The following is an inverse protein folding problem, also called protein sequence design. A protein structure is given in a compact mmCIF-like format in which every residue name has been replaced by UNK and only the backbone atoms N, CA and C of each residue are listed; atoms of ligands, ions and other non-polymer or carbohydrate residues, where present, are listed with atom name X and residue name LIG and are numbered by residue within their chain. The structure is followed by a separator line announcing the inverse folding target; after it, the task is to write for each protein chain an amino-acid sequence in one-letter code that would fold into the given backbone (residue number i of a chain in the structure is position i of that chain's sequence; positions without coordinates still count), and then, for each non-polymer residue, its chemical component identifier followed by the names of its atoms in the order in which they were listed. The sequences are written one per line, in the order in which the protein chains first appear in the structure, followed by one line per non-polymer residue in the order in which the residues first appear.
data_IF_995407051895
#
_entry.id   IF_995407051895
#
_cell.length_a   1.000
_cell.length_b   1.000
_cell.length_c   1.000
_cell.angle_alpha   90.00
_cell.angle_beta   90.00
_cell.angle_gamma   90.00
#
_symmetry.space_group_name_H-M   'P 1'
#
loop_
_entity.id
_entity.type
_entity.pdbx_description
1 polymer ?
#
# COMPACT_ATOMS: atom_id res chain seq x y z
N UNK A 1 64.83 -1.60 -11.71
CA UNK A 1 63.77 -1.98 -11.16
C UNK A 1 63.57 -0.31 -10.72
N UNK A 2 62.38 -0.12 -11.39
CA UNK A 2 62.09 1.20 -11.18
C UNK A 2 61.07 1.56 -9.92
N UNK A 3 61.40 2.65 -8.90
CA UNK A 3 60.78 2.73 -7.66
C UNK A 3 59.78 3.46 -7.64
N UNK A 4 60.05 4.42 -8.96
CA UNK A 4 58.98 5.38 -9.72
C UNK A 4 57.20 4.86 -10.18
N UNK A 5 57.27 3.49 -10.37
CA UNK A 5 55.87 2.90 -10.82
C UNK A 5 55.14 2.76 -9.17
N UNK A 6 55.68 1.92 -7.99
CA UNK A 6 55.30 1.63 -7.12
C UNK A 6 54.63 2.34 -6.05
N UNK A 7 54.72 3.99 -6.46
CA UNK A 7 54.71 5.25 -5.73
C UNK A 7 53.28 5.64 -6.08
N UNK A 8 52.82 5.15 -7.70
CA UNK A 8 51.58 6.06 -7.66
C UNK A 8 50.40 5.18 -7.83
N UNK A 9 50.62 3.80 -8.30
CA UNK A 9 49.39 3.16 -7.56
C UNK A 9 48.90 3.34 -5.78
N UNK A 10 49.61 3.43 -5.02
CA UNK A 10 49.64 3.68 -3.50
C UNK A 10 48.97 4.79 -3.08
N UNK A 11 49.07 5.75 -4.16
CA UNK A 11 48.58 7.24 -4.02
C UNK A 11 46.72 7.01 -4.69
N UNK A 12 47.11 6.67 -5.66
CA UNK A 12 45.58 6.32 -6.01
C UNK A 12 44.36 5.40 -5.14
N UNK A 13 44.85 4.64 -4.43
CA UNK A 13 43.88 3.77 -3.47
C UNK A 13 43.93 4.21 -2.52
N UNK A 14 44.33 5.05 -1.68
CA UNK A 14 44.25 6.32 -0.79
C UNK A 14 43.50 7.36 -0.83
N UNK A 15 43.16 7.57 -1.66
CA UNK A 15 42.41 8.49 -2.87
C UNK A 15 40.67 8.48 -2.49
N UNK A 16 41.10 7.13 -3.51
CA UNK A 16 39.46 6.65 -3.68
C UNK A 16 38.90 6.19 -2.05
N UNK A 17 39.72 5.21 -1.02
CA UNK A 17 39.28 4.95 0.07
C UNK A 17 38.75 6.15 0.92
N UNK A 18 39.36 6.90 0.55
CA UNK A 18 38.89 8.31 1.41
C UNK A 18 37.72 9.55 0.64
N UNK A 19 37.53 9.48 -0.02
CA UNK A 19 36.17 9.46 -1.05
C UNK A 19 34.98 8.71 -0.59
N UNK A 20 35.61 7.18 -0.50
CA UNK A 20 33.97 6.55 -0.87
C UNK A 20 33.61 6.12 1.11
N UNK A 21 34.71 6.64 2.13
CA UNK A 21 34.19 7.21 3.40
C UNK A 21 33.85 8.21 3.51
N UNK A 22 34.08 9.67 3.07
CA UNK A 22 33.20 10.58 3.03
C UNK A 22 32.21 10.35 2.21
N UNK A 23 31.68 9.91 1.64
CA UNK A 23 30.35 9.51 1.02
C UNK A 23 29.28 8.74 1.65
N UNK A 24 29.94 7.58 2.91
CA UNK A 24 29.50 7.14 3.58
C UNK A 24 28.63 7.99 4.93
N UNK A 25 29.57 9.03 4.67
CA UNK A 25 28.87 10.08 6.11
C UNK A 25 28.06 10.96 5.96
N UNK A 26 28.17 11.52 4.40
CA UNK A 26 27.01 12.28 3.86
C UNK A 26 26.02 11.82 3.93
N UNK A 27 25.51 10.69 3.63
CA UNK A 27 24.20 9.56 3.47
C UNK A 27 23.42 9.57 4.49
N UNK A 28 24.20 9.71 6.25
CA UNK A 28 23.38 9.81 7.13
C UNK A 28 22.66 10.98 7.06
N UNK A 29 21.51 11.59 6.63
CA UNK A 29 20.73 12.31 6.98
C UNK A 29 19.47 11.71 7.85
N UNK A 30 20.05 12.12 9.21
CA UNK A 30 18.58 11.32 10.28
C UNK A 30 17.00 12.21 9.54
N UNK A 31 16.55 11.64 8.74
CA UNK A 31 15.19 11.52 8.43
C UNK A 31 14.49 11.50 9.96
N UNK A 32 14.42 12.36 10.25
CA UNK A 32 13.48 12.81 11.57
C UNK A 32 12.11 12.39 11.01
N UNK A 33 11.22 11.02 11.22
CA UNK A 33 10.51 10.77 10.55
C UNK A 33 9.50 11.35 11.54
N UNK A 34 8.88 12.61 11.19
CA UNK A 34 7.47 13.29 12.68
C UNK A 34 6.17 12.06 12.38
N UNK A 35 6.74 12.00 13.42
CA UNK A 35 4.91 10.80 13.06
C UNK A 35 3.78 11.44 13.14
N UNK A 36 2.93 10.93 12.11
CA UNK A 36 1.63 12.00 12.17
C UNK A 36 1.15 12.15 13.87
N UNK A 37 0.52 12.85 13.99
CA UNK A 37 -0.41 12.61 15.49
C UNK A 37 -2.06 12.63 14.94
N UNK A 38 -2.17 13.03 13.74
CA UNK A 38 -3.32 13.10 12.62
C UNK A 38 -3.56 12.51 11.74
N UNK A 39 -4.57 11.90 11.07
CA UNK A 39 -5.02 11.39 10.03
C UNK A 39 -5.02 12.87 8.97
N UNK A 40 -4.75 12.74 7.67
CA UNK A 40 -5.50 14.00 7.05
C UNK A 40 -5.83 13.48 5.57
N UNK A 41 -6.68 14.27 4.68
CA UNK A 41 -7.32 14.17 4.17
C UNK A 41 -6.59 13.37 2.82
N UNK A 42 -5.46 14.33 2.56
CA UNK A 42 -4.42 13.60 1.68
C UNK A 42 -4.06 12.37 1.55
N UNK A 43 -3.80 11.96 3.15
CA UNK A 43 -3.46 10.28 3.61
C UNK A 43 -4.35 9.28 2.87
N UNK A 44 -6.12 10.02 3.28
CA UNK A 44 -6.72 9.24 3.14
C UNK A 44 -7.13 8.91 1.81
N UNK A 45 -7.30 9.93 0.54
CA UNK A 45 -7.02 10.00 -0.86
C UNK A 45 -6.00 9.26 -1.27
N UNK A 46 -4.84 9.34 -0.72
CA UNK A 46 -3.93 8.24 -1.23
C UNK A 46 -4.37 7.18 -1.02
N UNK A 47 -4.46 6.59 0.13
CA UNK A 47 -4.88 5.05 0.68
C UNK A 47 -6.03 4.87 -0.32
N UNK A 48 -7.02 5.67 -0.92
CA UNK A 48 -8.20 4.98 -1.50
C UNK A 48 -7.67 4.95 -2.88
N UNK A 49 -6.77 6.14 -3.67
CA UNK A 49 -6.03 6.27 -5.06
C UNK A 49 -5.62 4.91 -5.20
N UNK A 50 -4.23 4.26 -4.01
CA UNK A 50 -3.82 2.98 -4.23
C UNK A 50 -4.57 1.65 -4.68
N UNK A 51 -6.13 1.56 -4.02
CA UNK A 51 -6.62 0.68 -4.03
C UNK A 51 -7.81 0.64 -5.29
N UNK A 52 -8.20 1.59 -6.08
CA UNK A 52 -8.15 2.16 -7.56
C UNK A 52 -7.30 2.00 -8.19
N UNK A 53 -6.02 2.36 -8.09
CA UNK A 53 -4.93 2.03 -8.80
C UNK A 53 -4.66 0.61 -8.96
N UNK A 54 -4.28 -0.44 -7.78
CA UNK A 54 -4.90 -1.99 -7.91
C UNK A 54 -5.79 -2.22 -9.06
N UNK A 55 -7.37 -1.73 -8.40
CA UNK A 55 -7.84 -2.28 -9.46
C UNK A 55 -8.09 -2.11 -11.25
N UNK A 56 -7.07 -1.09 -11.64
CA UNK A 56 -7.10 -0.55 -12.67
C UNK A 56 -5.68 -1.55 -13.48
N UNK A 57 -4.45 -1.28 -12.44
CA UNK A 57 -3.29 -1.52 -13.11
C UNK A 57 -2.98 -3.43 -12.31
N UNK A 58 -3.72 -4.18 -11.65
CA UNK A 58 -3.40 -5.61 -11.14
C UNK A 58 -1.62 -5.34 -10.15
N UNK A 59 -1.38 -3.95 -9.81
CA UNK A 59 -0.24 -4.10 -9.27
C UNK A 59 -1.04 -4.18 -7.82
N UNK A 60 -0.37 -5.12 -6.55
CA UNK A 60 -0.47 -5.74 -5.60
C UNK A 60 0.78 -4.95 -4.79
N UNK A 61 1.43 -4.19 -4.66
CA UNK A 61 2.07 -3.39 -4.38
C UNK A 61 1.86 -2.27 -3.87
N UNK A 62 1.02 -2.17 -4.81
CA UNK A 62 -0.19 -0.80 -4.06
C UNK A 62 -0.62 -1.01 -3.31
N UNK A 63 -1.41 -1.96 -3.08
CA UNK A 63 -2.75 -2.71 -1.34
C UNK A 63 -1.47 -2.87 -0.45
N UNK A 64 -0.68 -3.53 -0.61
CA UNK A 64 0.85 -4.00 0.15
C UNK A 64 1.39 -2.86 0.95
N UNK A 65 1.39 -1.58 0.01
CA UNK A 65 2.49 -0.16 0.61
C UNK A 65 1.30 0.51 1.93
N UNK A 66 -0.16 -0.06 1.83
CA UNK A 66 -1.13 0.49 2.79
C UNK A 66 -2.23 -0.23 3.44
N UNK A 67 -1.83 -1.45 3.39
CA UNK A 67 -2.60 -2.27 4.12
C UNK A 67 -1.23 -2.88 5.71
N UNK A 68 -2.20 -2.50 6.65
CA UNK A 68 -1.46 -3.67 7.51
C UNK A 68 -1.02 -4.98 7.23
N UNK A 69 0.32 -5.30 7.87
CA UNK A 69 0.03 -6.75 8.25
C UNK A 69 -0.70 -7.28 8.79
N UNK A 70 -1.20 -7.01 9.70
CA UNK A 70 -2.36 -7.51 10.26
C UNK A 70 -3.62 -7.44 10.27
N UNK A 71 -3.98 -7.08 8.97
CA UNK A 71 -5.52 -6.37 8.13
C UNK A 71 -6.44 -7.69 8.34
N UNK A 72 -7.69 -7.50 9.00
CA UNK A 72 -8.66 -7.97 8.76
C UNK A 72 -9.62 -8.09 8.09
N UNK A 73 -9.86 -9.11 7.04
CA UNK A 73 -10.62 -8.51 6.09
C UNK A 73 -11.61 -10.01 5.87
N UNK A 74 -13.17 -9.06 6.06
CA UNK A 74 -14.38 -9.76 5.90
C UNK A 74 -14.62 -9.40 4.97
N UNK A 75 -15.21 -10.77 3.81
CA UNK A 75 -16.20 -11.15 2.85
C UNK A 75 -17.41 -11.61 3.00
N UNK A 76 -18.54 -10.56 2.80
CA UNK A 76 -19.85 -10.98 2.89
C UNK A 76 -20.33 -11.45 1.80
N UNK A 77 -20.68 -12.47 1.18
CA UNK A 77 -20.72 -13.27 -0.42
C UNK A 77 -22.70 -13.96 0.14
N UNK A 78 -23.51 -13.67 -0.46
CA UNK A 78 -24.24 -14.55 -0.76
C UNK A 78 -25.61 -13.88 -1.61
N UNK A 79 -26.46 -14.89 -2.32
CA UNK A 79 -27.78 -13.84 -2.71
C UNK A 79 -29.26 -14.19 -2.09
N UNK A 80 -29.92 -13.54 -2.20
CA UNK A 80 -31.57 -13.81 -1.32
C UNK A 80 -31.63 -15.15 -0.20
N UNK A 81 -31.33 -15.35 0.74
CA UNK A 81 -31.68 -15.61 2.00
C UNK A 81 -30.99 -16.52 2.04
N UNK A 82 -29.58 -16.84 1.65
CA UNK A 82 -28.16 -17.43 2.61
C UNK A 82 -26.94 -16.43 2.25
N UNK A 83 -26.45 -15.94 3.02
CA UNK A 83 -24.93 -15.24 3.78
C UNK A 83 -24.30 -16.24 4.00
N UNK A 84 -22.76 -16.12 3.71
CA UNK A 84 -21.72 -16.90 4.16
C UNK A 84 -20.61 -15.87 4.38
N UNK A 85 -19.94 -15.63 5.58
CA UNK A 85 -18.60 -14.48 6.26
C UNK A 85 -17.56 -15.17 5.76
N UNK A 86 -16.92 -14.84 4.79
CA UNK A 86 -15.61 -15.45 4.92
C UNK A 86 -14.28 -14.12 5.12
N UNK A 87 -13.29 -14.89 5.95
CA UNK A 87 -12.14 -13.72 6.78
C UNK A 87 -11.20 -13.93 5.90
N UNK A 88 -10.35 -13.77 5.70
CA UNK A 88 -8.94 -13.81 4.98
C UNK A 88 -7.71 -12.72 5.68
N UNK A 89 -6.63 -13.17 5.74
CA UNK A 89 -5.44 -12.29 5.96
C UNK A 89 -5.22 -11.55 5.15
N UNK A 90 -4.14 -10.60 5.30
CA UNK A 90 -3.87 -9.41 3.57
C UNK A 90 -3.20 -10.88 2.75
N UNK A 91 -2.46 -11.80 2.75
CA UNK A 91 -2.17 -12.30 1.42
C UNK A 91 -2.73 -13.31 1.01
N UNK A 92 -4.33 -13.71 1.81
CA UNK A 92 -5.54 -14.44 1.11
C UNK A 92 -6.15 -13.73 0.44
N UNK A 93 -6.44 -12.25 0.63
CA UNK A 93 -7.19 -11.37 0.36
C UNK A 93 -6.70 -11.08 -0.80
N UNK A 94 -5.16 -11.01 -0.95
CA UNK A 94 -5.11 -10.15 -2.40
C UNK A 94 -4.69 -11.60 -3.64
N UNK A 95 -4.86 -12.76 -3.00
CA UNK A 95 -5.28 -13.50 -3.66
C UNK A 95 -6.33 -14.02 -3.66
N UNK A 96 -7.30 -13.78 -3.50
CA UNK A 96 -9.07 -13.81 -3.44
C UNK A 96 -8.99 -12.52 -4.62
N UNK A 97 -8.42 -11.03 -4.54
CA UNK A 97 -8.62 -10.63 -5.55
C UNK A 97 -8.11 -10.70 -6.91
N UNK A 98 -6.61 -11.45 -6.79
CA UNK A 98 -5.99 -11.99 -8.18
C UNK A 98 -7.21 -13.35 -9.24
N UNK A 99 -7.84 -13.89 -8.34
CA UNK A 99 -9.09 -15.29 -8.48
C UNK A 99 -10.06 -14.63 -9.52
N UNK A 100 -9.77 -12.65 -9.77
CA UNK A 100 -11.42 -12.19 -10.66
C UNK A 100 -12.22 -11.94 -9.65
N UNK A 101 -11.92 -11.59 -8.51
CA UNK A 101 -12.66 -10.61 -7.97
C UNK A 101 -12.13 -9.01 -7.64
N UNK A 102 -11.56 -8.90 -8.82
CA UNK A 102 -11.02 -7.69 -9.21
C UNK A 102 -12.47 -6.74 -10.01
N UNK A 103 -11.57 -5.27 -10.39
CA UNK A 103 -12.65 -4.63 -11.35
C UNK A 103 -12.34 -5.41 -13.05
N UNK A 104 -13.75 -5.66 -13.86
CA UNK A 104 -13.80 -5.96 -15.20
C UNK A 104 -13.19 -4.41 -15.87
N UNK A 105 -12.06 -4.86 -16.60
CA UNK A 105 -11.63 -4.19 -17.27
C UNK A 105 -12.03 -3.85 -18.63
N UNK A 106 -13.12 -2.84 -18.75
CA UNK A 106 -12.90 -2.26 -19.97
C UNK A 106 -12.42 -0.71 -19.33
N UNK A 107 -12.01 -0.09 -19.89
CA UNK A 107 -11.06 1.33 -19.95
C UNK A 107 -11.71 2.47 -18.92
N UNK A 108 -11.72 2.42 -17.40
CA UNK A 108 -11.91 3.79 -16.92
C UNK A 108 -13.50 4.08 -15.48
N UNK A 109 -14.17 2.61 -15.96
CA UNK A 109 -15.69 2.90 -15.73
C UNK A 109 -15.66 1.66 -14.11
N UNK A 110 -15.03 0.95 -14.09
CA UNK A 110 -15.55 -0.14 -13.37
C UNK A 110 -14.67 -0.49 -11.96
N UNK A 111 -13.87 1.07 -11.47
CA UNK A 111 -14.22 1.24 -9.89
C UNK A 111 -13.93 2.98 -10.19
N UNK A 112 -14.31 3.22 -8.64
CA UNK A 112 -14.88 4.26 -8.15
C UNK A 112 -14.70 4.59 -6.62
N UNK A 113 -14.18 5.32 -6.22
CA UNK A 113 -13.82 6.15 -5.15
C UNK A 113 -15.41 6.90 -4.69
N UNK A 114 -16.02 6.54 -3.74
CA UNK A 114 -17.53 7.27 -3.43
C UNK A 114 -17.48 7.87 -2.18
N UNK A 115 -16.86 7.94 -1.15
CA UNK A 115 -16.57 8.31 -0.30
C UNK A 115 -15.25 8.31 0.96
N UNK A 116 -15.32 9.44 1.76
CA UNK A 116 -14.45 8.85 3.19
C UNK A 116 -14.85 9.94 4.06
N UNK A 117 -15.15 9.32 5.51
CA UNK A 117 -14.88 9.73 6.59
C UNK A 117 -14.07 9.69 7.59
N UNK A 118 -13.55 10.91 8.52
CA UNK A 118 -13.05 10.77 9.87
C UNK A 118 -13.73 9.93 10.77
N UNK A 119 -13.57 8.71 11.66
CA UNK A 119 -14.38 8.62 12.45
C UNK A 119 -13.50 9.42 13.96
N UNK A 120 -12.42 9.55 13.49
CA UNK A 120 -11.78 10.41 14.73
C UNK A 120 -10.32 11.18 14.17
N UNK A 121 -9.69 11.64 14.79
CA UNK A 121 -8.47 12.37 14.85
C UNK A 121 -7.18 11.12 14.11
N UNK A 122 -7.71 9.87 14.61
CA UNK A 122 -6.76 9.19 14.05
C UNK A 122 -7.12 7.32 13.18
N UNK A 123 -8.60 7.85 12.97
CA UNK A 123 -9.29 6.63 12.29
C UNK A 123 -10.20 7.58 11.19
N UNK A 124 -10.70 6.72 10.31
CA UNK A 124 -10.88 7.34 8.98
C UNK A 124 -11.55 5.76 8.36
N UNK A 125 -12.67 6.01 7.66
CA UNK A 125 -13.12 5.29 6.96
C UNK A 125 -13.15 5.24 5.29
N UNK A 126 -13.10 4.85 4.47
CA UNK A 126 -13.23 4.83 2.96
C UNK A 126 -14.28 3.92 2.42
N UNK A 127 -14.90 4.51 1.12
CA UNK A 127 -16.06 3.63 0.82
C UNK A 127 -15.72 3.41 -1.24
N UNK A 128 -15.40 2.36 -1.73
CA UNK A 128 -14.88 2.10 -2.75
C UNK A 128 -15.36 1.38 -3.38
N UNK A 129 -16.08 1.64 -4.87
CA UNK A 129 -17.06 0.58 -5.33
C UNK A 129 -16.09 0.11 -6.93
N UNK A 130 -16.17 -1.36 -6.87
CA UNK A 130 -15.72 -1.64 -8.38
C UNK A 130 -16.45 -2.85 -8.61
N UNK A 131 -16.55 -2.90 -10.29
CA UNK A 131 -17.62 -3.85 -10.70
C UNK A 131 -16.27 -5.43 -10.56
N UNK A 132 -16.76 -6.36 -9.69
CA UNK A 132 -15.70 -8.10 -9.79
C UNK A 132 -16.08 -8.80 -11.00
N UNK A 133 -15.04 -8.99 -11.64
CA UNK A 133 -14.90 -9.79 -12.71
C UNK A 133 -15.50 -11.53 -12.51
N UNK A 134 -15.28 -11.82 -11.68
CA UNK A 134 -15.96 -13.12 -11.03
C UNK A 134 -17.32 -13.09 -11.19
N UNK A 135 -17.57 -12.65 -10.10
CA UNK A 135 -19.36 -12.28 -9.85
C UNK A 135 -19.83 -11.32 -10.84
N UNK A 136 -19.65 -10.53 -11.80
CA UNK A 136 -19.97 -9.82 -12.77
C UNK A 136 -21.18 -8.92 -12.03
N UNK A 137 -20.49 -8.37 -10.61
CA UNK A 137 -21.74 -7.39 -9.92
C UNK A 137 -20.93 -6.57 -9.53
N UNK A 138 -21.29 -4.99 -8.41
CA UNK A 138 -20.37 -4.63 -7.83
C UNK A 138 -20.24 -5.03 -6.69
N UNK A 139 -19.04 -4.58 -6.05
CA UNK A 139 -18.80 -4.49 -4.95
C UNK A 139 -18.74 -3.66 -3.99
N UNK A 140 -19.41 -3.53 -3.03
CA UNK A 140 -18.77 -2.17 -2.01
C UNK A 140 -17.42 -2.50 -1.24
N UNK A 141 -16.31 -2.01 -1.02
CA UNK A 141 -15.31 -2.22 -0.23
C UNK A 141 -15.31 -0.88 1.07
N UNK A 142 -15.49 -1.24 2.24
CA UNK A 142 -15.22 -0.16 3.09
C UNK A 142 -14.22 -0.66 3.71
N UNK A 143 -12.78 0.15 3.67
CA UNK A 143 -11.76 0.41 4.62
C UNK A 143 -11.60 1.09 5.98
N UNK A 144 -11.50 0.63 6.87
CA UNK A 144 -10.78 1.06 8.13
C UNK A 144 -9.14 2.12 8.23
N UNK A 145 -9.24 3.05 8.39
CA UNK A 145 -7.72 3.12 8.09
C UNK A 145 -7.24 3.80 9.70
N UNK A 146 -5.88 3.35 10.25
CA UNK A 146 -5.52 3.67 11.23
C UNK A 146 -3.87 4.35 11.38
N UNK A 147 -3.71 5.37 11.89
CA UNK A 147 -2.50 5.86 12.15
C UNK A 147 -1.72 4.68 13.42
N UNK A 148 -0.62 3.98 12.82
CA UNK A 148 -0.26 2.54 13.43
C UNK A 148 1.36 3.12 12.73
N UNK A 149 2.25 3.53 14.36
CA UNK A 149 3.25 4.44 14.31
C UNK A 149 3.21 5.27 13.82
N UNK A 150 2.13 6.12 13.96
CA UNK A 150 3.01 7.58 12.72
C UNK A 150 2.55 7.06 11.29
N UNK A 151 1.90 5.99 11.01
CA UNK A 151 1.77 6.18 9.53
C UNK A 151 0.37 5.54 9.19
N UNK A 152 -0.57 6.23 7.90
CA UNK A 152 -1.53 5.87 7.96
C UNK A 152 -1.75 4.06 7.16
N UNK A 153 -2.66 3.30 7.87
CA UNK A 153 -2.73 2.12 7.58
C UNK A 153 -3.98 1.39 7.32
N UNK A 154 -4.84 0.93 6.33
CA UNK A 154 -5.78 -0.08 6.45
C UNK A 154 -6.13 -1.35 7.44
N UNK A 155 -6.25 -1.27 8.23
CA UNK A 155 -6.70 -2.21 9.58
C UNK A 155 -7.59 -3.30 9.31
N UNK A 156 -8.56 -2.58 8.67
CA UNK A 156 -9.63 -3.47 8.45
C UNK A 156 -10.10 -3.46 7.01
N UNK A 157 -10.84 -4.41 6.60
CA UNK A 157 -11.51 -4.10 4.98
C UNK A 157 -12.44 -4.95 5.40
N UNK A 158 -13.74 -4.59 4.50
CA UNK A 158 -15.27 -5.31 4.70
C UNK A 158 -16.07 -5.15 3.44
N UNK A 159 -16.33 -6.19 2.24
CA UNK A 159 -16.58 -6.54 1.15
C UNK A 159 -18.64 -6.76 1.44
N UNK A 160 -19.02 -6.08 0.58
CA UNK A 160 -20.35 -6.13 0.33
C UNK A 160 -20.71 -6.39 -1.12
N UNK A 161 -22.02 -7.38 -1.83
CA UNK A 161 -21.69 -7.94 -2.81
C UNK A 161 -23.51 -7.83 -3.40
#
# INVERSE_FOLDING_TARGET
MDIHFVLMDAFNELGMRKFVLLLMIMVSYPSQAFALDELTEDSINHIAQQFIDFHRTEDETLLQSVMSNDVQVTVNQGSSGFGFVLQYDRGEYLDYLKKGHRSKTRVGTDVSFISSEFLGNREAKIIIRYRSKKLNKYVWMEGLIELINGEPRVISVDEYN
#
